data_IF_140290835097
#
_entry.id   IF_140290835097
#
_cell.length_a   1.000
_cell.length_b   1.000
_cell.length_c   1.000
_cell.angle_alpha   90.00
_cell.angle_beta   90.00
_cell.angle_gamma   90.00
#
_symmetry.space_group_name_H-M   'P 1'
#
loop_
_entity.id
_entity.type
_entity.pdbx_description
1 polymer ?
#
# COMPACT_ATOMS: atom_id res chain seq x y z
N UNK A 1 1.58 -0.63 -24.75
CA UNK A 1 0.96 -1.02 -23.42
C UNK A 1 0.28 0.26 -23.16
N UNK A 2 -1.51 -0.06 -22.74
CA UNK A 2 -2.03 1.19 -22.14
C UNK A 2 -1.72 1.60 -20.79
N UNK A 3 -1.26 2.40 -20.34
CA UNK A 3 -0.67 3.02 -19.07
C UNK A 3 -1.62 2.65 -17.46
N UNK A 4 -1.11 2.15 -16.48
CA UNK A 4 -1.84 2.36 -15.45
C UNK A 4 -2.28 3.23 -14.41
N UNK A 5 -3.36 2.58 -14.35
CA UNK A 5 -3.99 4.20 -13.03
C UNK A 5 -3.06 3.80 -11.64
N UNK A 6 -3.04 4.41 -11.30
CA UNK A 6 -2.43 4.68 -9.52
C UNK A 6 -3.22 5.14 -8.79
N UNK A 7 -4.13 4.67 -8.08
CA UNK A 7 -4.41 5.14 -6.79
C UNK A 7 -3.19 5.16 -5.45
N UNK A 8 -3.88 6.23 -4.99
CA UNK A 8 -3.00 7.00 -3.90
C UNK A 8 -4.31 7.09 -2.37
N UNK A 9 -3.97 5.94 -1.66
CA UNK A 9 -5.04 6.13 -0.74
C UNK A 9 -4.53 7.13 0.30
N UNK A 10 -4.88 8.21 0.84
CA UNK A 10 -4.58 9.53 0.88
C UNK A 10 -5.14 9.91 2.74
N UNK A 11 -6.83 8.75 2.75
CA UNK A 11 -7.64 9.07 3.92
C UNK A 11 -7.04 8.76 5.53
N UNK A 12 -7.45 9.55 6.01
CA UNK A 12 -7.39 9.44 7.52
C UNK A 12 -7.85 9.44 8.36
N UNK A 13 -7.52 9.25 10.01
CA UNK A 13 -9.02 9.21 10.84
C UNK A 13 -9.90 9.99 11.25
N UNK A 14 -9.64 11.57 10.65
CA UNK A 14 -10.10 12.93 10.87
C UNK A 14 -9.32 13.47 11.38
N UNK A 15 -9.69 15.11 11.89
CA UNK A 15 -9.08 15.92 12.73
C UNK A 15 -8.12 15.05 13.94
N UNK A 16 -8.34 14.49 14.62
CA UNK A 16 -7.98 13.63 15.85
C UNK A 16 -6.97 12.85 14.88
N UNK A 17 -6.44 12.67 14.07
CA UNK A 17 -5.39 11.86 13.67
C UNK A 17 -4.27 12.14 14.32
N UNK A 18 -4.01 10.81 15.01
CA UNK A 18 -2.94 11.13 15.90
C UNK A 18 -1.35 11.83 15.27
N UNK A 19 -1.12 11.39 14.32
CA UNK A 19 0.14 11.66 13.66
C UNK A 19 0.11 13.41 13.38
N UNK A 20 -1.41 13.63 12.83
CA UNK A 20 -1.81 15.16 12.14
C UNK A 20 -1.53 16.00 13.71
N UNK A 21 -2.27 15.58 14.47
CA UNK A 21 -2.08 16.19 15.97
C UNK A 21 -0.27 16.51 16.33
N UNK A 22 0.35 15.47 16.35
CA UNK A 22 1.62 15.20 17.16
C UNK A 22 2.18 16.14 15.90
N UNK A 23 2.36 16.66 14.91
CA UNK A 23 3.02 17.26 14.06
C UNK A 23 2.89 18.70 13.49
N UNK A 24 1.18 19.02 14.36
CA UNK A 24 0.78 20.06 13.48
C UNK A 24 0.21 20.73 12.55
N UNK A 25 -0.22 19.46 11.69
CA UNK A 25 -0.79 19.27 10.25
C UNK A 25 -1.93 19.32 10.08
N UNK A 26 -2.99 19.57 9.24
CA UNK A 26 -4.48 19.42 9.63
C UNK A 26 -4.62 18.13 9.12
N UNK A 27 -4.05 17.22 8.16
CA UNK A 27 -4.37 15.71 7.54
C UNK A 27 -2.60 15.06 7.48
N UNK A 28 -2.94 13.62 8.02
CA UNK A 28 -1.96 12.72 7.75
C UNK A 28 -1.12 13.00 6.93
N UNK A 29 -1.56 13.11 5.56
CA UNK A 29 -0.87 13.03 3.98
C UNK A 29 -0.37 14.06 3.97
N UNK A 30 -0.42 15.12 4.77
CA UNK A 30 0.71 16.63 4.36
C UNK A 30 2.02 17.11 5.22
N UNK A 31 1.78 15.48 6.37
CA UNK A 31 3.08 15.72 7.11
C UNK A 31 4.38 16.08 6.08
N UNK A 32 5.32 17.20 6.63
CA UNK A 32 6.71 17.07 5.42
C UNK A 32 8.17 16.39 5.84
N UNK A 33 8.19 15.78 4.90
CA UNK A 33 9.40 14.89 5.16
C UNK A 33 10.22 15.94 3.92
N UNK A 34 11.54 16.11 4.72
CA UNK A 34 12.38 16.83 4.14
C UNK A 34 11.67 18.42 3.69
N UNK A 35 11.13 18.76 4.15
CA UNK A 35 9.86 19.83 3.80
C UNK A 35 9.34 19.98 2.88
N UNK A 36 8.84 18.52 1.96
CA UNK A 36 7.84 18.38 1.16
C UNK A 36 6.85 17.07 1.67
N UNK A 37 6.06 17.52 1.60
CA UNK A 37 4.38 17.07 2.56
C UNK A 37 4.65 15.35 1.39
N UNK A 38 4.29 14.37 2.23
CA UNK A 38 4.30 12.88 1.73
C UNK A 38 3.59 12.75 0.63
N UNK A 39 2.07 13.32 0.82
CA UNK A 39 1.83 12.64 -0.78
C UNK A 39 1.94 13.50 -1.95
N UNK A 40 2.84 14.64 -1.37
CA UNK A 40 3.53 15.12 -3.00
C UNK A 40 4.61 14.30 -3.35
N UNK A 41 5.45 13.68 -2.61
CA UNK A 41 6.51 12.78 -2.65
C UNK A 41 5.85 11.57 -3.21
N UNK A 42 4.79 11.04 -3.39
CA UNK A 42 4.00 9.75 -3.39
C UNK A 42 4.01 10.27 -4.72
N UNK A 43 3.01 11.11 -5.18
CA UNK A 43 2.39 12.07 -6.63
C UNK A 43 3.51 11.62 -7.58
N UNK A 44 4.71 12.74 -7.08
CA UNK A 44 6.03 12.58 -7.81
C UNK A 44 6.82 11.57 -8.22
N UNK A 45 6.57 10.69 -7.38
CA UNK A 45 7.48 9.25 -8.00
C UNK A 45 6.49 8.12 -9.04
N UNK A 46 5.08 8.19 -8.22
CA UNK A 46 4.45 7.62 -9.72
C UNK A 46 4.22 8.46 -10.44
N UNK A 47 4.11 10.01 -10.74
CA UNK A 47 4.16 10.71 -11.94
C UNK A 47 5.44 10.49 -12.36
N UNK A 48 6.75 10.41 -11.88
CA UNK A 48 8.07 9.77 -12.95
C UNK A 48 8.10 8.62 -13.37
N UNK A 49 7.15 7.69 -12.84
CA UNK A 49 6.98 6.36 -13.49
C UNK A 49 6.46 6.07 -14.65
N UNK A 50 6.98 5.37 -15.85
CA UNK A 50 6.56 5.47 -17.33
C UNK A 50 5.37 4.65 -17.41
N UNK A 51 4.83 3.53 -16.65
CA UNK A 51 4.16 2.79 -16.85
C UNK A 51 2.78 3.38 -16.15
N UNK A 52 2.89 4.24 -15.34
CA UNK A 52 1.62 4.62 -14.58
C UNK A 52 0.85 5.99 -15.82
N UNK A 53 -0.43 6.17 -15.99
CA UNK A 53 -0.71 7.18 -17.01
C UNK A 53 -1.89 7.93 -16.31
N UNK A 54 -2.31 8.00 -15.25
CA UNK A 54 -2.86 8.53 -14.68
C UNK A 54 -3.20 8.22 -12.69
N UNK A 55 -2.91 9.41 -12.04
CA UNK A 55 -2.70 9.54 -10.84
C UNK A 55 -3.85 9.75 -10.26
N UNK A 56 -5.09 8.83 -9.17
CA UNK A 56 -5.74 9.26 -8.44
C UNK A 56 -5.66 9.35 -7.04
N UNK A 57 -5.81 10.18 -6.13
CA UNK A 57 -5.82 10.65 -4.77
C UNK A 57 -6.83 10.32 -4.04
N UNK A 58 -7.30 8.97 -3.33
CA UNK A 58 -8.40 9.04 -2.41
C UNK A 58 -8.40 9.54 -1.55
N UNK A 59 -8.87 10.51 -0.97
CA UNK A 59 -9.17 11.54 0.32
C UNK A 59 -10.57 12.07 0.65
N UNK A 60 -10.43 12.21 2.06
CA UNK A 60 -12.11 12.86 2.16
C UNK A 60 -12.28 14.42 2.23
N UNK A 61 -11.38 15.01 2.07
CA UNK A 61 -10.53 16.30 2.30
C UNK A 61 -10.03 16.86 0.90
N UNK A 62 -10.43 16.59 -0.45
CA UNK A 62 -10.00 17.28 -1.64
C UNK A 62 -9.20 18.82 -1.53
N UNK A 63 -10.21 19.65 -1.14
CA UNK A 63 -9.58 20.75 -0.95
C UNK A 63 -8.01 20.75 -0.49
N UNK A 64 -8.18 20.50 0.32
CA UNK A 64 -6.73 20.23 0.82
C UNK A 64 -5.19 19.90 0.02
N UNK A 65 -5.91 18.62 -1.34
CA UNK A 65 -4.85 18.35 -1.95
C UNK A 65 -5.19 19.44 -3.45
N UNK A 66 -5.95 19.74 -3.99
CA UNK A 66 -5.87 21.34 -4.67
C UNK A 66 -5.39 22.62 -3.85
N UNK A 67 -5.06 22.61 -2.95
CA UNK A 67 -4.22 23.86 -2.58
C UNK A 67 -2.87 23.74 -1.94
N UNK A 68 -2.29 22.34 -2.41
CA UNK A 68 -1.17 21.88 -1.92
C UNK A 68 -0.47 22.53 -3.41
N UNK A 69 0.72 23.88 -2.56
CA UNK A 69 2.05 24.08 -3.26
C UNK A 69 2.80 23.10 -3.98
N UNK A 70 3.13 23.14 -5.24
CA UNK A 70 3.45 22.54 -5.58
C UNK A 70 3.15 21.37 -6.64
N UNK A 71 1.76 21.01 -6.64
CA UNK A 71 1.17 20.00 -6.98
C UNK A 71 1.34 19.42 -8.52
N UNK A 72 0.84 20.45 -9.15
CA UNK A 72 1.17 20.45 -10.64
C UNK A 72 2.87 19.95 -11.32
N UNK A 73 3.29 20.43 -10.63
CA UNK A 73 5.07 20.32 -10.79
C UNK A 73 4.96 18.92 -9.90
N UNK A 74 4.42 18.24 -9.14
CA UNK A 74 4.74 17.06 -8.84
C UNK A 74 4.26 15.66 -9.63
N UNK A 75 2.83 16.60 -10.01
CA UNK A 75 2.10 15.65 -11.14
C UNK A 75 2.87 15.25 -12.45
N UNK A 76 3.95 16.23 -12.50
CA UNK A 76 4.72 16.04 -14.04
C UNK A 76 4.49 15.75 -15.21
N UNK A 77 2.91 16.90 -15.40
CA UNK A 77 2.39 16.68 -16.64
C UNK A 77 1.43 15.10 -16.66
N UNK A 78 1.28 14.65 -16.19
CA UNK A 78 -0.15 13.32 -15.63
C UNK A 78 -1.57 13.62 -14.90
N UNK A 79 -2.32 13.47 -15.50
CA UNK A 79 -3.87 13.61 -15.24
C UNK A 79 -3.64 13.50 -14.21
N UNK A 80 -4.65 13.76 -12.52
CA UNK A 80 -4.19 13.35 -11.40
C UNK A 80 -6.23 14.34 -11.35
N UNK A 81 -6.57 12.77 -10.96
CA UNK A 81 -8.37 12.57 -10.39
C UNK A 81 -8.17 12.89 -8.68
N UNK A 82 -9.15 13.32 -8.38
CA UNK A 82 -10.05 13.19 -7.23
C UNK A 82 -10.63 12.30 -6.72
N UNK A 83 -10.84 11.23 -5.69
CA UNK A 83 -11.55 10.22 -5.59
C UNK A 83 -11.88 10.38 -3.92
N UNK A 84 -13.32 10.53 -3.67
CA UNK A 84 -13.80 10.16 -2.09
C UNK A 84 -13.45 9.06 -1.42
N UNK A 85 -13.18 9.59 -0.26
CA UNK A 85 -12.93 8.04 0.50
C UNK A 85 -14.24 7.50 1.22
N UNK A 86 -13.99 6.17 1.14
CA UNK A 86 -15.08 5.51 1.59
C UNK A 86 -14.95 4.96 3.35
N UNK A 87 -14.48 5.67 4.24
CA UNK A 87 -14.13 5.11 5.83
C UNK A 87 -13.38 4.24 5.86
N UNK A 88 -12.67 3.76 4.85
CA UNK A 88 -11.58 2.57 5.26
C UNK A 88 -10.41 2.48 3.67
N UNK A 89 -9.29 2.18 3.48
CA UNK A 89 -8.77 1.83 2.79
C UNK A 89 -9.35 0.33 1.66
N UNK A 90 -9.73 -0.29 2.26
CA UNK A 90 -10.76 -1.47 1.37
C UNK A 90 -11.44 -1.57 0.81
N UNK A 91 -12.66 -0.70 1.56
CA UNK A 91 -13.76 0.46 0.88
C UNK A 91 -13.42 1.14 -0.17
N UNK A 92 -12.68 2.12 0.27
CA UNK A 92 -11.72 3.05 -1.64
C UNK A 92 -11.42 2.08 -1.85
N UNK A 93 -10.51 1.04 -1.91
CA UNK A 93 -9.97 -0.03 -3.31
C UNK A 93 -11.29 -0.50 -4.24
N UNK A 94 -11.83 -1.06 -3.01
CA UNK A 94 -13.08 -1.75 -3.97
C UNK A 94 -14.06 -0.86 -4.95
N UNK A 95 -14.55 0.69 -4.05
CA UNK A 95 -15.06 1.47 -4.84
C UNK A 95 -14.09 2.25 -6.14
N UNK A 96 -12.98 2.69 -6.15
CA UNK A 96 -11.91 2.75 -6.96
C UNK A 96 -11.78 1.52 -8.32
N UNK A 97 -11.80 0.02 -7.77
CA UNK A 97 -12.17 -0.86 -8.70
C UNK A 97 -13.28 -0.70 -9.87
N UNK A 98 -14.21 -0.48 -8.83
CA UNK A 98 -15.83 -0.74 -9.56
C UNK A 98 -15.94 0.62 -10.18
N UNK A 99 -15.39 2.34 -10.21
CA UNK A 99 -15.33 2.83 -11.07
C UNK A 99 -14.72 3.27 -12.08
N UNK A 100 -12.89 2.90 -11.86
CA UNK A 100 -11.91 2.95 -12.53
C UNK A 100 -11.35 1.46 -13.99
N UNK A 101 -11.67 0.33 -12.87
CA UNK A 101 -11.83 -0.95 -13.21
C UNK A 101 -10.00 -1.25 -13.10
N UNK A 102 -9.83 -1.97 -13.70
CA UNK A 102 -8.52 -2.60 -13.91
C UNK A 102 -7.52 -2.40 -15.46
N UNK A 103 -6.17 -2.53 -15.48
CA UNK A 103 -5.59 -2.54 -14.37
C UNK A 103 -5.53 -1.54 -13.34
N UNK A 104 -5.29 -1.67 -11.68
CA UNK A 104 -5.36 -0.64 -10.73
C UNK A 104 -3.63 -0.88 -10.26
N UNK A 105 -3.08 -0.11 -9.84
CA UNK A 105 -1.88 0.08 -8.99
C UNK A 105 -2.24 0.94 -8.00
N UNK A 106 -2.20 0.50 -6.36
CA UNK A 106 -2.67 0.81 -5.14
C UNK A 106 -1.43 1.18 -4.66
N UNK A 107 -1.30 2.27 -3.86
CA UNK A 107 -0.57 2.40 -2.63
C UNK A 107 -1.38 3.56 -1.57
N UNK A 108 -0.10 4.17 -0.78
CA UNK A 108 -0.51 4.45 0.41
C UNK A 108 0.30 5.94 0.25
N UNK A 109 -0.30 7.17 0.83
CA UNK A 109 0.10 8.88 0.96
C UNK A 109 1.15 8.85 2.07
N UNK A 110 1.25 7.56 2.69
CA UNK A 110 2.20 7.81 3.75
C UNK A 110 3.61 6.88 3.33
N UNK A 111 3.45 6.16 2.10
CA UNK A 111 4.84 5.95 1.48
C UNK A 111 6.09 6.77 1.10
N UNK A 112 6.47 7.84 1.95
CA UNK A 112 6.85 8.56 1.63
C UNK A 112 8.07 8.45 1.25
N UNK A 113 8.70 7.19 0.96
CA UNK A 113 9.97 7.06 0.69
C UNK A 113 10.09 6.35 -0.70
N UNK A 114 8.85 6.23 -1.46
CA UNK A 114 8.53 5.73 -3.04
C UNK A 114 9.59 6.15 -4.08
N UNK A 115 10.03 5.76 -4.55
CA UNK A 115 10.80 5.53 -5.39
C UNK A 115 9.81 5.31 -6.94
N UNK A 116 10.72 5.65 -8.34
CA UNK A 116 9.63 5.44 -9.30
C UNK A 116 10.41 4.03 -9.70
N UNK A 117 11.74 3.50 -9.41
CA UNK A 117 12.25 2.32 -9.80
C UNK A 117 11.62 1.30 -9.47
N UNK A 118 11.53 1.33 -8.17
CA UNK A 118 10.56 0.41 -7.06
C UNK A 118 9.54 0.20 -7.87
N UNK A 119 8.55 1.23 -8.13
CA UNK A 119 7.11 1.18 -8.75
C UNK A 119 7.30 0.33 -10.38
N UNK A 120 8.40 0.71 -10.87
CA UNK A 120 8.59 -0.02 -12.20
C UNK A 120 9.10 -1.44 -11.80
N UNK A 121 9.85 -1.57 -11.16
CA UNK A 121 10.20 -3.17 -10.56
C UNK A 121 8.94 -4.00 -10.43
N UNK A 122 8.38 -3.37 -9.65
CA UNK A 122 6.89 -3.98 -8.91
C UNK A 122 6.00 -4.57 -10.52
N UNK A 123 5.87 -3.32 -11.52
CA UNK A 123 5.19 -3.35 -11.97
C UNK A 123 5.86 -4.28 -13.54
N UNK A 124 6.88 -4.63 -13.78
CA UNK A 124 7.60 -5.41 -14.58
C UNK A 124 7.98 -6.77 -14.07
N UNK A 125 7.69 -7.36 -12.55
CA UNK A 125 8.05 -8.38 -12.37
C UNK A 125 6.37 -8.80 -12.23
N UNK A 126 5.66 -8.14 -12.86
CA UNK A 126 4.18 -9.46 -12.90
C UNK A 126 4.17 -10.66 -13.42
N UNK A 127 3.82 -11.48 -12.18
CA UNK A 127 3.88 -12.82 -12.82
C UNK A 127 2.39 -13.30 -13.92
N UNK A 128 3.01 -13.77 -14.88
CA UNK A 128 1.54 -14.06 -15.96
C UNK A 128 0.43 -14.81 -15.29
N UNK A 129 -0.52 -14.52 -15.72
CA UNK A 129 -1.87 -15.22 -15.22
C UNK A 129 -2.17 -14.93 -13.42
N UNK A 130 -1.21 -13.85 -13.04
CA UNK A 130 -2.26 -12.84 -11.42
C UNK A 130 -3.22 -12.44 -11.63
N UNK A 131 -4.34 -13.03 -11.05
CA UNK A 131 -5.24 -11.68 -10.95
C UNK A 131 -5.09 -10.45 -10.08
N UNK A 132 -4.41 -10.67 -8.70
CA UNK A 132 -3.59 -9.62 -8.04
C UNK A 132 -2.12 -9.92 -7.31
N UNK A 133 -1.67 -8.88 -6.95
CA UNK A 133 -0.17 -9.17 -6.77
C UNK A 133 0.13 -8.07 -5.64
N UNK A 134 0.72 -8.56 -4.05
CA UNK A 134 1.51 -7.80 -3.53
C UNK A 134 2.80 -7.22 -3.34
N UNK A 135 3.68 -6.37 -3.09
CA UNK A 135 4.57 -6.21 -2.85
C UNK A 135 5.24 -6.64 -1.32
N UNK A 136 6.11 -7.02 -0.89
CA UNK A 136 6.46 -7.40 -0.13
C UNK A 136 8.11 -7.86 -0.07
N UNK A 137 8.40 -7.34 1.02
CA UNK A 137 9.88 -7.50 0.87
C UNK A 137 10.59 -8.66 2.37
N UNK A 138 11.91 -8.81 2.15
CA UNK A 138 12.41 -10.06 3.10
C UNK A 138 13.28 -8.91 4.50
N UNK A 139 12.78 -9.96 5.71
CA UNK A 139 13.27 -8.66 6.90
C UNK A 139 14.41 -8.44 6.65
N UNK A 140 15.65 -9.38 6.01
CA UNK A 140 16.99 -9.53 5.87
C UNK A 140 17.28 -8.13 5.11
N UNK A 141 16.70 -7.84 4.14
CA UNK A 141 16.88 -6.56 3.37
C UNK A 141 16.12 -5.46 3.73
N UNK A 142 14.89 -5.72 4.55
CA UNK A 142 14.42 -4.04 5.17
C UNK A 142 15.41 -3.55 6.48
N UNK A 143 16.15 -4.94 7.02
CA UNK A 143 17.21 -4.35 8.52
C UNK A 143 18.27 -4.06 7.51
N UNK A 144 18.85 -4.43 6.75
CA UNK A 144 20.12 -4.17 5.72
C UNK A 144 19.76 -2.69 5.35
N UNK A 145 19.04 -2.49 4.92
CA UNK A 145 18.55 -1.10 4.53
C UNK A 145 18.01 0.44 5.54
N UNK A 146 17.86 -0.14 6.88
CA UNK A 146 17.08 0.32 7.66
C UNK A 146 17.28 -0.21 9.17
N UNK A 147 18.50 -0.24 9.63
CA UNK A 147 18.55 -1.78 10.97
C UNK A 147 17.52 -1.09 12.23
N UNK A 148 17.73 0.30 12.56
CA UNK A 148 16.95 1.20 13.35
C UNK A 148 15.19 0.77 13.53
N UNK A 149 14.48 0.55 12.19
CA UNK A 149 13.23 0.25 11.98
C UNK A 149 12.46 -0.60 12.79
N UNK A 150 11.41 0.07 13.38
CA UNK A 150 10.48 -1.08 14.33
C UNK A 150 8.94 -1.43 13.32
N UNK A 151 9.52 -2.12 12.19
CA UNK A 151 8.59 -2.82 11.42
C UNK A 151 8.12 -4.37 12.07
N UNK A 152 6.94 -4.49 12.11
CA UNK A 152 6.42 -5.84 12.26
C UNK A 152 6.50 -6.86 10.83
N UNK A 153 6.90 -8.37 11.29
CA UNK A 153 7.51 -8.82 10.28
C UNK A 153 6.31 -10.01 10.27
N UNK A 154 5.31 -10.06 9.32
CA UNK A 154 4.58 -11.49 8.96
C UNK A 154 5.91 -12.92 9.16
N UNK A 155 5.40 -13.84 9.82
CA UNK A 155 6.14 -14.54 9.95
C UNK A 155 5.65 -15.97 9.06
N UNK A 156 6.83 -16.45 8.01
CA UNK A 156 5.82 -17.33 7.46
C UNK A 156 7.00 -19.04 7.27
N UNK A 157 6.89 -19.98 7.41
CA UNK A 157 8.05 -21.19 7.17
C UNK A 157 9.04 -20.72 6.25
N UNK A 158 9.05 -19.87 5.16
CA UNK A 158 9.60 -20.11 4.21
C UNK A 158 10.03 -18.61 3.81
N UNK A 159 10.42 -17.33 5.27
CA UNK A 159 10.21 -16.51 5.33
C UNK A 159 9.99 -15.37 6.31
N UNK A 160 9.97 -13.97 6.89
CA UNK A 160 10.15 -12.70 7.36
C UNK A 160 9.69 -12.20 6.37
N UNK A 161 8.38 -11.24 6.29
CA UNK A 161 8.33 -10.48 4.98
C UNK A 161 7.53 -9.00 6.22
N UNK A 162 7.99 -8.11 5.70
CA UNK A 162 7.29 -6.52 5.50
C UNK A 162 6.12 -6.79 4.19
N UNK A 163 5.42 -5.59 4.39
CA UNK A 163 4.07 -5.24 3.49
C UNK A 163 5.00 -3.87 2.75
N UNK A 164 5.00 -4.01 1.29
CA UNK A 164 5.91 -2.47 0.65
C UNK A 164 4.50 -1.37 0.47
N UNK A 165 3.46 -1.24 0.75
CA UNK A 165 2.49 -0.46 0.29
C UNK A 165 1.93 -0.55 -1.31
N UNK A 166 2.62 -1.76 -2.02
CA UNK A 166 2.23 -1.65 -3.39
C UNK A 166 1.12 -2.89 -3.59
N UNK A 167 0.19 -2.60 -4.44
CA UNK A 167 -0.50 -3.62 -4.61
C UNK A 167 -1.35 -3.34 -6.17
N UNK A 168 -1.49 -4.60 -6.81
CA UNK A 168 -1.92 -4.81 -8.24
C UNK A 168 -3.25 -5.59 -8.13
N UNK A 169 -3.93 -4.86 -8.78
CA UNK A 169 -5.21 -5.75 -9.35
C UNK A 169 -5.11 -5.85 -10.74
N UNK A 170 -4.95 -7.09 -11.88
CA UNK A 170 -4.49 -6.81 -13.15
C UNK A 170 -5.92 -7.27 -13.82
N UNK A 171 -6.71 -7.83 -13.07
CA UNK A 171 -8.03 -8.51 -14.08
C UNK A 171 -9.01 -7.57 -13.75
N UNK A 172 -10.49 -7.61 -14.04
CA UNK A 172 -12.05 -7.49 -13.60
C UNK A 172 -12.39 -8.51 -12.41
N UNK A 173 -12.04 -9.66 -12.38
CA UNK A 173 -12.43 -10.55 -11.36
C UNK A 173 -11.71 -10.04 -9.93
N UNK A 174 -10.56 -9.65 -10.06
CA UNK A 174 -9.53 -9.24 -9.00
C UNK A 174 -10.18 -8.08 -7.76
N UNK A 175 -11.40 -7.87 -8.63
CA UNK A 175 -12.14 -6.81 -7.37
C UNK A 175 -12.18 -7.95 -6.22
N UNK A 176 -12.74 -8.93 -6.18
CA UNK A 176 -12.79 -10.04 -5.64
C UNK A 176 -11.77 -9.68 -4.02
N UNK A 177 -10.62 -9.34 -4.30
CA UNK A 177 -9.29 -9.67 -3.51
C UNK A 177 -10.10 -8.13 -2.84
N UNK A 178 -10.19 -7.22 -3.08
CA UNK A 178 -11.11 -5.83 -2.24
C UNK A 178 -11.87 -6.56 -1.53
N UNK A 179 -13.05 -6.95 -2.29
CA UNK A 179 -14.31 -7.33 -1.58
C UNK A 179 -13.72 -8.22 -0.36
N UNK A 180 -12.71 -9.49 -0.26
CA UNK A 180 -12.63 -9.69 0.69
C UNK A 180 -11.88 -9.30 2.20
N UNK A 181 -10.90 -8.38 1.28
CA UNK A 181 -10.38 -7.37 2.21
C UNK A 181 -11.03 -6.60 2.88
N UNK A 182 -12.03 -5.96 2.91
CA UNK A 182 -13.30 -5.29 3.40
C UNK A 182 -13.98 -6.47 4.40
N UNK A 183 -14.14 -7.49 3.98
CA UNK A 183 -14.47 -8.41 5.03
C UNK A 183 -12.94 -8.89 6.53
N UNK A 184 -11.80 -9.15 5.83
CA UNK A 184 -11.21 -9.26 6.85
C UNK A 184 -10.58 -8.14 7.88
N UNK A 185 -11.07 -6.82 7.41
CA UNK A 185 -11.18 -5.57 7.72
C UNK A 185 -11.81 -5.54 9.04
N UNK A 186 -13.31 -5.98 8.70
CA UNK A 186 -14.18 -5.82 9.31
C UNK A 186 -14.10 -6.54 10.46
N UNK A 187 -13.22 -8.10 10.26
CA UNK A 187 -13.28 -9.07 11.56
C UNK A 187 -11.76 -8.85 12.11
N UNK A 188 -11.08 -7.74 11.95
CA UNK A 188 -9.83 -7.81 12.72
C UNK A 188 -9.82 -7.98 14.26
N UNK A 189 -11.13 -6.80 14.74
CA UNK A 189 -11.11 -7.00 16.11
C UNK A 189 -12.06 -8.30 16.86
N UNK A 190 -12.16 -9.44 15.67
CA UNK A 190 -13.30 -10.47 16.18
C UNK A 190 -12.39 -11.86 15.82
N UNK A 191 -11.23 -12.39 16.77
CA UNK A 191 -10.45 -13.51 16.30
C UNK A 191 -11.45 -14.44 16.28
N UNK A 192 -12.32 -15.19 16.77
CA UNK A 192 -13.43 -15.91 16.27
C UNK A 192 -13.86 -16.32 15.29
N UNK A 193 -14.77 -15.20 14.68
CA UNK A 193 -15.06 -14.83 13.25
C UNK A 193 -13.97 -14.87 11.66
N UNK A 194 -13.16 -14.15 12.23
CA UNK A 194 -11.55 -14.17 11.66
C UNK A 194 -11.30 -16.10 11.53
N UNK A 195 -10.91 -16.58 11.90
CA UNK A 195 -10.85 -18.17 12.15
C UNK A 195 -11.95 -18.82 11.31
N UNK A 196 -13.10 -18.12 11.79
CA UNK A 196 -14.39 -19.27 10.36
C UNK A 196 -13.92 -18.50 9.58
N UNK A 197 -13.40 -17.48 8.93
CA UNK A 197 -13.35 -16.95 7.56
C UNK A 197 -12.01 -18.15 7.13
N UNK A 198 -10.97 -17.88 7.66
CA UNK A 198 -9.95 -18.53 7.08
C UNK A 198 -9.44 -19.93 7.41
N UNK A 199 -10.05 -20.60 8.35
CA UNK A 199 -10.17 -21.89 8.82
C UNK A 199 -8.87 -22.46 9.96
N UNK A 200 -9.47 -22.63 11.02
CA UNK A 200 -8.67 -23.04 12.35
C UNK A 200 -7.45 -24.12 11.91
N UNK A 201 -6.91 -24.47 11.17
CA UNK A 201 -5.95 -25.64 10.54
C UNK A 201 -4.82 -23.91 9.85
N UNK A 202 -5.39 -22.95 9.15
CA UNK A 202 -4.56 -22.17 8.76
C UNK A 202 -4.40 -21.07 9.35
N UNK A 203 -4.72 -20.64 10.66
CA UNK A 203 -4.22 -19.93 12.01
C UNK A 203 -3.18 -20.49 12.75
N UNK A 204 -3.54 -22.01 13.11
CA UNK A 204 -2.98 -22.64 13.88
C UNK A 204 -1.33 -22.84 12.57
N UNK A 205 -1.47 -23.56 11.78
CA UNK A 205 -0.31 -23.38 11.16
C UNK A 205 0.44 -22.26 10.65
N UNK A 206 -0.02 -20.58 10.83
CA UNK A 206 0.49 -19.81 10.79
C UNK A 206 1.25 -18.85 12.15
N UNK A 207 0.77 -19.42 12.77
CA UNK A 207 0.84 -19.27 14.40
C UNK A 207 2.41 -20.77 15.23
N UNK A 208 2.09 -21.65 14.49
CA UNK A 208 3.72 -21.94 14.64
C UNK A 208 4.28 -22.01 13.68
N UNK A 209 3.79 -21.05 12.74
CA UNK A 209 5.55 -20.33 11.60
C UNK A 209 5.33 -21.75 10.84
N UNK A 210 4.84 -22.60 10.53
CA UNK A 210 4.18 -23.90 9.44
C UNK A 210 3.70 -23.81 8.50
N UNK A 211 3.18 -22.29 7.87
CA UNK A 211 2.42 -22.01 6.97
C UNK A 211 3.86 -21.39 5.98
N UNK A 212 3.67 -21.67 5.08
CA UNK A 212 3.97 -21.01 3.87
C UNK A 212 3.05 -19.87 3.25
N UNK A 213 4.20 -18.18 3.06
CA UNK A 213 3.74 -17.63 2.30
C UNK A 213 2.81 -17.70 0.85
N UNK A 214 2.89 -18.64 0.07
CA UNK A 214 2.55 -19.20 -1.10
C UNK A 214 1.10 -19.89 -0.89
N UNK A 215 0.91 -20.83 0.12
CA UNK A 215 -0.08 -21.64 0.73
C UNK A 215 -0.96 -20.58 1.19
N UNK A 216 -0.43 -19.13 1.88
CA UNK A 216 -1.27 -18.38 2.47
C UNK A 216 -1.83 -17.44 1.34
N UNK A 217 -1.15 -17.39 0.57
CA UNK A 217 -2.02 -16.56 -1.22
C UNK A 217 -3.10 -17.49 -1.56
N UNK A 218 -2.49 -18.59 -1.71
CA UNK A 218 -3.30 -20.06 -2.28
C UNK A 218 -4.74 -19.86 -1.49
N UNK A 219 -4.77 -19.82 0.03
CA UNK A 219 -6.19 -19.45 0.44
C UNK A 219 -6.96 -18.33 0.38
N UNK A 220 -6.05 -17.35 0.41
CA UNK A 220 -7.23 -16.14 -0.01
C UNK A 220 -7.42 -15.98 -1.24
N UNK A 221 -6.95 -16.43 -2.18
CA UNK A 221 -7.57 -16.92 -3.45
C UNK A 221 -8.80 -17.59 -3.57
N UNK A 222 -8.57 -19.19 -2.90
CA UNK A 222 -9.81 -19.51 -2.78
C UNK A 222 -11.01 -19.03 -2.45
N UNK A 223 -10.65 -18.15 -1.26
CA UNK A 223 -11.90 -17.37 -0.48
C UNK A 223 -12.23 -16.43 -1.36
N UNK A 224 -11.44 -15.94 -2.30
CA UNK A 224 -11.80 -14.81 -3.61
C UNK A 224 -12.28 -15.35 -4.84
N UNK A 225 -12.62 -16.68 -4.85
CA UNK A 225 -13.38 -17.55 -5.83
C UNK A 225 -12.77 -18.18 -6.62
N UNK A 226 -11.62 -18.62 -6.13
CA UNK A 226 -10.57 -19.15 -6.98
C UNK A 226 -9.84 -18.21 -7.86
N UNK A 227 -9.18 -17.46 -7.80
CA UNK A 227 -8.42 -16.18 -7.94
C UNK A 227 -7.10 -16.20 -8.19
N UNK A 228 -6.12 -15.80 -8.37
CA UNK A 228 -4.84 -16.36 -8.38
C UNK A 228 -3.97 -14.63 -7.68
N UNK A 229 -3.59 -15.25 -6.44
CA UNK A 229 -3.04 -13.76 -5.56
C UNK A 229 -1.20 -14.34 -5.67
N UNK A 230 -0.45 -13.49 -5.86
CA UNK A 230 0.65 -13.68 -5.82
C UNK A 230 1.56 -12.61 -5.45
N UNK A 231 3.14 -12.81 -4.79
CA UNK A 231 3.78 -11.70 -4.00
C UNK A 231 5.18 -11.46 -5.20
N UNK A 232 5.01 -10.16 -5.23
CA UNK A 232 6.47 -10.05 -5.94
C UNK A 232 7.17 -9.67 -4.66
N UNK A 233 8.16 -10.38 -4.69
CA UNK A 233 9.46 -9.92 -3.58
C UNK A 233 10.72 -8.45 -3.93
N UNK A 234 10.37 -7.70 -3.47
CA UNK A 234 10.91 -6.21 -3.19
C UNK A 234 12.45 -6.33 -2.98
N UNK A 235 13.40 -5.89 -3.84
CA UNK A 235 14.95 -6.44 -3.52
C UNK A 235 15.20 -4.53 -2.64
N UNK A 236 13.98 -3.50 -2.29
CA UNK A 236 14.43 -2.88 -2.19
C UNK A 236 13.68 -2.51 -0.54
N UNK A 237 14.57 -2.55 0.53
CA UNK A 237 14.22 -2.45 2.00
C UNK A 237 13.64 -1.78 2.48
N UNK A 238 13.80 -0.67 1.80
CA UNK A 238 13.33 1.03 2.38
C UNK A 238 11.79 1.07 1.80
N UNK A 239 11.67 0.02 0.43
CA UNK A 239 10.14 -0.08 0.02
C UNK A 239 9.24 -0.51 1.11
N UNK A 240 9.35 -1.23 2.76
CA UNK A 240 8.74 -1.46 3.48
C UNK A 240 8.91 -0.58 4.44
N UNK A 241 8.74 0.52 4.21
CA UNK A 241 8.89 1.62 5.74
C UNK A 241 7.99 2.91 5.15
N UNK A 242 6.87 2.78 5.87
CA UNK A 242 6.11 4.16 5.88
C UNK A 242 6.03 4.73 6.95
N UNK A 243 5.72 5.89 7.20
CA UNK A 243 4.86 6.89 8.34
C UNK A 243 3.63 6.35 8.88
N UNK A 244 3.67 5.39 10.15
CA UNK A 244 2.61 5.13 11.10
C UNK A 244 2.86 5.58 12.35
N UNK A 245 3.67 6.15 13.06
CA UNK A 245 4.05 7.30 14.15
C UNK A 245 4.93 7.64 14.36
N UNK A 246 5.42 9.01 14.95
CA UNK A 246 6.95 9.32 15.30
C UNK A 246 8.04 8.89 14.72
N UNK A 247 8.06 7.62 15.10
CA UNK A 247 9.79 7.24 15.33
C UNK A 247 10.28 6.67 13.82
N UNK A 248 8.58 6.23 13.10
CA UNK A 248 8.80 6.31 11.71
C UNK A 248 9.27 7.24 10.78
N UNK A 249 8.38 8.59 11.01
CA UNK A 249 8.70 10.26 10.75
C UNK A 249 9.96 10.20 10.76
N UNK A 250 10.87 9.95 11.98
CA UNK A 250 11.97 10.32 12.53
C UNK A 250 13.32 9.43 11.91
N UNK A 251 12.92 8.53 11.68
CA UNK A 251 13.74 7.36 11.17
C UNK A 251 13.52 8.10 9.04
N UNK A 252 12.22 8.27 8.22
CA UNK A 252 11.82 8.41 6.86
C UNK A 252 13.03 9.76 6.97
N UNK A 253 12.78 10.98 8.17
CA UNK A 253 13.39 12.60 7.49
C UNK A 253 14.90 11.85 7.75
N UNK A 254 15.61 10.95 8.59
CA UNK A 254 17.03 10.44 8.60
C UNK A 254 17.44 10.05 7.26
N UNK A 255 16.39 9.37 6.75
CA UNK A 255 16.73 8.37 5.47
C UNK A 255 16.87 9.60 4.12
N UNK A 256 15.88 10.17 4.37
CA UNK A 256 15.90 11.39 3.37
C UNK A 256 17.19 12.59 3.41
N UNK A 257 17.43 12.89 4.81
CA UNK A 257 18.41 13.84 4.23
C UNK A 257 20.16 12.76 4.21
N UNK A 258 20.37 11.77 4.48
CA UNK A 258 21.24 10.86 3.76
C UNK A 258 21.38 10.67 2.50
N UNK A 259 20.48 11.24 1.95
CA UNK A 259 20.27 10.82 -0.07
C UNK A 259 19.53 9.32 -0.07
#
# INVERSE_FOLDING_TARGET
MSGVNALILAGSRGPDDPMAVATGVVHKALIPIGGVPMLLRVIAALAATPAVARLIVCIEAPELVRALPGLDAACGGKPLELFAAQGSPSRSVSAALAHYGTPLLVTTADHALLQPEWVSHFLQQQPAGADATVALARSAVVMAAAPDTQRTFLRFADGHFSGCNLFYFATPPAAAFAALWVQVEALRKQPVKMLGLLGFGFALRYRLGLLPLGAALARLGVLAGGLRAVVVEMPFGRAAIDVDKMADLELVERLVARG
#
